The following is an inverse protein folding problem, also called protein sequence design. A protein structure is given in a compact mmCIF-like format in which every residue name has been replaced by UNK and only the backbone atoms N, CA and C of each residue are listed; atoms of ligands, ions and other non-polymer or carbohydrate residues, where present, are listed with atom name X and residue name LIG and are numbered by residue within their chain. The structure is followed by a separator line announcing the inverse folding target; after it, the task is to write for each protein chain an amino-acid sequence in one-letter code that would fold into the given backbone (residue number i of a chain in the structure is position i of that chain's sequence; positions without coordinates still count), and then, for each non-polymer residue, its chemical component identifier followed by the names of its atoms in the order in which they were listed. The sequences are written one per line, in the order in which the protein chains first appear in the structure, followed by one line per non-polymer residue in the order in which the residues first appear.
data_IF_347684797341
#
_entry.id   IF_347684797341
#
_cell.length_a   1.000
_cell.length_b   1.000
_cell.length_c   1.000
_cell.angle_alpha   90.00
_cell.angle_beta   90.00
_cell.angle_gamma   90.00
#
_symmetry.space_group_name_H-M   'P 1'
#
loop_
_entity.id
_entity.type
_entity.pdbx_description
1 polymer ?
#
# COMPACT_ATOMS: atom_id res chain seq x y z
N UNK A 1 -40.64 17.86 -0.77
CA UNK A 1 -41.35 18.76 -1.75
C UNK A 1 -39.99 18.41 -3.33
N UNK A 2 -41.20 17.61 -4.16
CA UNK A 2 -40.37 17.34 -5.11
C UNK A 2 -40.06 18.08 -6.05
N UNK A 3 -39.48 18.59 -6.57
CA UNK A 3 -38.80 19.44 -7.69
C UNK A 3 -39.01 18.84 -8.61
N UNK A 4 -39.12 19.85 -10.14
CA UNK A 4 -39.43 18.99 -11.57
C UNK A 4 -38.50 19.91 -11.91
N UNK A 5 -37.99 19.20 -13.42
CA UNK A 5 -37.51 20.24 -14.69
C UNK A 5 -38.23 20.89 -14.65
N UNK A 6 -38.41 21.97 -15.49
CA UNK A 6 -39.55 23.37 -15.59
C UNK A 6 -40.24 24.02 -14.27
N UNK A 7 -40.26 23.90 -13.01
CA UNK A 7 -40.30 24.54 -12.11
C UNK A 7 -40.27 25.74 -11.79
N UNK A 8 -40.67 26.91 -11.63
CA UNK A 8 -40.17 28.19 -10.95
C UNK A 8 -40.57 27.89 -9.50
N UNK A 9 -39.06 28.31 -9.63
CA UNK A 9 -38.92 28.43 -7.88
C UNK A 9 -37.98 29.75 -7.40
N UNK A 10 -38.16 30.03 -6.06
CA UNK A 10 -37.70 31.10 -5.85
C UNK A 10 -36.41 30.76 -4.59
N UNK A 11 -35.42 31.79 -4.74
CA UNK A 11 -34.84 31.00 -3.48
C UNK A 11 -35.08 31.85 -2.36
N UNK A 12 -34.66 30.99 -1.14
CA UNK A 12 -34.72 31.44 -0.04
C UNK A 12 -34.36 32.10 0.95
N UNK A 13 -32.83 32.29 0.54
CA UNK A 13 -32.16 32.85 1.71
C UNK A 13 -31.47 34.30 0.50
N UNK A 14 -32.40 34.64 -0.60
CA UNK A 14 -31.34 35.52 -1.69
C UNK A 14 -32.62 36.04 -2.78
N UNK A 15 -32.24 37.58 -2.75
CA UNK A 15 -33.99 37.71 -4.16
C UNK A 15 -33.24 37.94 -5.50
N UNK A 16 -34.03 36.72 -5.34
CA UNK A 16 -33.92 36.34 -6.82
C UNK A 16 -35.08 35.10 -6.99
N UNK A 17 -35.14 34.60 -7.76
CA UNK A 17 -35.73 33.46 -8.45
C UNK A 17 -34.90 33.02 -10.32
N UNK A 18 -36.39 31.92 -10.43
CA UNK A 18 -35.58 31.27 -11.77
C UNK A 18 -36.33 29.64 -11.53
N UNK A 19 -35.70 29.27 -13.26
CA UNK A 19 -36.47 27.97 -13.80
C UNK A 19 -35.60 26.71 -13.34
N UNK A 20 -36.50 25.45 -13.07
CA UNK A 20 -35.72 24.43 -12.88
C UNK A 20 -34.89 23.84 -13.80
N UNK A 21 -33.66 23.91 -14.29
CA UNK A 21 -33.31 23.28 -15.80
C UNK A 21 -32.95 22.15 -16.01
N UNK A 22 -32.17 21.77 -14.95
CA UNK A 22 -31.82 19.97 -14.24
C UNK A 22 -31.39 19.64 -13.23
N UNK A 23 -32.76 19.05 -12.65
CA UNK A 23 -31.65 17.97 -11.66
C UNK A 23 -30.45 16.72 -11.91
N UNK A 24 -29.47 17.37 -10.87
CA UNK A 24 -28.19 16.97 -10.77
C UNK A 24 -27.98 15.80 -9.41
N UNK A 25 -28.56 16.05 -8.67
CA UNK A 25 -28.94 14.84 -7.46
C UNK A 25 -29.96 15.19 -6.82
N UNK A 26 -30.68 13.66 -5.64
CA UNK A 26 -32.08 14.04 -5.04
C UNK A 26 -31.74 15.39 -4.23
N UNK A 27 -30.68 16.19 -4.00
CA UNK A 27 -30.39 17.70 -3.13
C UNK A 27 -30.13 18.63 -3.65
N UNK A 28 -30.00 18.51 -5.56
CA UNK A 28 -29.37 19.95 -5.75
C UNK A 28 -29.89 19.77 -7.39
N UNK A 29 -30.27 21.20 -7.52
CA UNK A 29 -30.74 21.28 -8.63
C UNK A 29 -30.48 22.98 -9.70
N UNK A 30 -30.03 22.63 -10.97
CA UNK A 30 -29.61 23.63 -11.33
C UNK A 30 -31.10 24.75 -12.10
N UNK A 31 -30.87 25.97 -11.64
CA UNK A 31 -31.99 26.73 -11.89
C UNK A 31 -31.70 28.46 -12.95
N UNK A 32 -31.91 28.00 -13.87
CA UNK A 32 -31.66 29.22 -14.84
C UNK A 32 -32.19 30.52 -14.06
N UNK A 33 -31.52 31.37 -13.70
CA UNK A 33 -32.16 33.11 -13.90
C UNK A 33 -32.44 33.95 -14.81
N UNK A 34 -33.04 34.51 -14.58
CA UNK A 34 -33.28 36.15 -15.70
C UNK A 34 -32.44 36.27 -16.55
N UNK A 35 -30.70 36.30 -15.98
CA UNK A 35 -29.88 36.62 -16.44
C UNK A 35 -28.68 35.47 -17.49
N UNK A 36 -29.69 34.34 -17.61
CA UNK A 36 -29.36 33.65 -18.79
C UNK A 36 -28.07 32.50 -18.28
N UNK A 37 -28.19 32.41 -16.98
CA UNK A 37 -26.93 31.47 -16.40
C UNK A 37 -28.08 30.53 -15.45
N UNK A 38 -27.22 29.12 -15.90
CA UNK A 38 -27.55 27.87 -14.84
C UNK A 38 -26.44 28.30 -13.63
N UNK A 39 -27.53 28.37 -12.41
CA UNK A 39 -27.22 27.74 -11.11
C UNK A 39 -27.07 26.52 -9.90
N UNK A 40 -26.21 26.03 -9.74
CA UNK A 40 -26.19 24.42 -8.97
C UNK A 40 -27.07 25.32 -8.00
N UNK A 41 -27.94 24.82 -7.36
CA UNK A 41 -28.66 25.44 -5.68
C UNK A 41 -29.17 24.29 -4.97
N UNK A 42 -28.80 24.39 -3.95
CA UNK A 42 -29.74 23.04 -3.10
C UNK A 42 -31.58 22.79 -3.05
N UNK A 43 -31.66 22.23 -2.94
CA UNK A 43 -33.69 22.04 -3.25
C UNK A 43 -34.42 22.63 -2.13
N UNK A 44 -33.44 22.21 -1.03
CA UNK A 44 -33.89 22.90 0.55
C UNK A 44 -33.80 24.47 0.64
N UNK A 45 -33.10 25.19 -0.77
CA UNK A 45 -32.94 26.59 -0.74
C UNK A 45 -34.67 26.77 -1.68
N UNK A 46 -34.80 26.47 -2.19
CA UNK A 46 -35.87 26.40 -2.88
C UNK A 46 -37.49 26.55 -2.80
N UNK A 47 -38.27 27.45 -3.22
CA UNK A 47 -40.04 27.36 -2.97
C UNK A 47 -40.64 27.43 -4.27
N UNK A 48 -41.11 26.38 -4.72
CA UNK A 48 -41.91 26.21 -5.84
C UNK A 48 -43.11 27.84 -6.15
N UNK A 49 -42.76 28.04 -6.81
CA UNK A 49 -44.03 29.19 -7.50
C UNK A 49 -44.81 28.82 -7.90
N UNK A 50 -45.97 28.22 -7.55
CA UNK A 50 -47.25 27.48 -8.32
C UNK A 50 -48.02 28.49 -9.36
N UNK A 51 -48.29 28.65 -10.54
CA UNK A 51 -48.65 29.94 -11.65
C UNK A 51 -50.14 29.85 -10.97
N UNK A 52 -50.73 30.84 -9.76
CA UNK A 52 -52.01 31.52 -9.52
C UNK A 52 -51.90 32.59 -10.39
N UNK A 53 -52.73 32.63 -11.82
CA UNK A 53 -53.24 33.60 -12.56
C UNK A 53 -52.83 33.54 -14.04
N UNK A 54 -53.82 34.20 -15.04
CA UNK A 54 -53.76 34.38 -16.39
C UNK A 54 -52.68 35.54 -16.63
N UNK A 55 -51.46 35.06 -16.29
CA UNK A 55 -50.43 35.40 -17.58
C UNK A 55 -49.44 33.97 -17.71
N UNK A 56 -49.97 32.66 -17.85
CA UNK A 56 -49.35 31.45 -18.10
C UNK A 56 -49.14 31.21 -19.58
N UNK A 57 -50.05 32.17 -20.52
CA UNK A 57 -50.36 31.50 -21.96
C UNK A 57 -49.74 32.04 -23.29
N UNK A 58 -48.05 32.69 -22.71
CA UNK A 58 -47.68 33.48 -23.90
C UNK A 58 -46.19 32.75 -24.38
N UNK A 59 -45.66 31.79 -23.26
CA UNK A 59 -44.29 30.96 -23.79
C UNK A 59 -44.49 29.43 -24.51
N UNK A 60 -45.28 29.52 -24.98
CA UNK A 60 -45.46 28.17 -25.79
C UNK A 60 -45.52 28.38 -26.82
N UNK A 61 -43.92 28.86 -27.68
CA UNK A 61 -43.74 28.64 -28.74
C UNK A 61 -42.10 28.10 -28.91
N UNK A 62 -42.20 26.58 -29.26
CA UNK A 62 -41.03 25.70 -29.91
C UNK A 62 -39.90 26.74 -30.91
N UNK A 63 -38.47 26.45 -30.77
CA UNK A 63 -38.09 26.83 -31.39
C UNK A 63 -36.39 25.68 -31.87
N UNK A 64 -36.59 24.70 -32.49
CA UNK A 64 -35.27 23.89 -33.22
C UNK A 64 -34.71 24.46 -33.86
N UNK A 65 -33.29 24.40 -33.71
CA UNK A 65 -32.04 24.82 -34.70
C UNK A 65 -31.03 24.03 -34.80
N UNK A 66 -30.85 23.27 -35.38
CA UNK A 66 -30.14 22.30 -36.13
C UNK A 66 -28.52 22.95 -36.79
N UNK A 67 -27.47 22.16 -36.21
CA UNK A 67 -26.15 22.37 -36.47
C UNK A 67 -25.87 21.50 -37.49
N UNK A 68 -24.95 21.99 -38.44
CA UNK A 68 -24.62 21.41 -40.04
C UNK A 68 -22.77 21.53 -39.92
N UNK A 69 -22.35 19.92 -40.38
CA UNK A 69 -21.17 19.85 -40.29
C UNK A 69 -20.84 19.85 -41.80
N UNK A 70 -19.16 20.30 -41.87
CA UNK A 70 -18.12 20.66 -43.10
C UNK A 70 -16.58 20.54 -42.52
N UNK A 71 -15.58 19.90 -42.95
CA UNK A 71 -15.14 19.53 -43.91
C UNK A 71 -13.28 20.34 -44.11
N UNK A 72 -12.63 19.26 -44.79
CA UNK A 72 -11.02 19.91 -44.60
C UNK A 72 -10.80 20.59 -45.90
N UNK A 73 -9.27 21.08 -45.35
CA UNK A 73 -8.29 20.91 -46.31
C UNK A 73 -6.77 20.94 -45.81
N UNK A 74 -5.89 20.67 -46.23
CA UNK A 74 -4.41 20.97 -46.02
C UNK A 74 -3.87 21.56 -46.43
N UNK A 75 -2.47 22.23 -45.70
CA UNK A 75 -1.48 22.33 -46.22
C UNK A 75 0.52 22.07 -45.67
N UNK A 76 0.91 21.27 -46.58
CA UNK A 76 2.14 20.74 -45.81
C UNK A 76 3.09 22.12 -46.16
N UNK A 77 3.88 22.20 -45.30
CA UNK A 77 5.54 22.56 -45.62
C UNK A 77 6.48 21.76 -44.51
N UNK A 78 7.72 21.42 -45.23
CA UNK A 78 8.18 20.18 -44.79
C UNK A 78 9.83 20.52 -43.98
N UNK A 79 10.14 19.90 -43.34
CA UNK A 79 11.64 19.17 -42.77
C UNK A 79 12.58 19.87 -41.94
N UNK A 80 13.79 18.87 -41.34
CA UNK A 80 13.83 17.53 -41.33
C UNK A 80 14.38 16.85 -39.95
N UNK A 81 13.96 15.54 -40.15
CA UNK A 81 14.27 14.78 -39.47
C UNK A 81 15.87 14.41 -38.67
N UNK A 82 15.32 14.26 -37.03
CA UNK A 82 16.46 12.85 -36.72
C UNK A 82 15.35 11.60 -35.91
N UNK A 83 15.77 10.78 -36.28
CA UNK A 83 14.36 9.43 -36.35
C UNK A 83 15.20 8.50 -35.16
N UNK A 84 14.73 7.96 -34.57
CA UNK A 84 14.73 6.74 -33.79
C UNK A 84 13.34 6.02 -32.88
N UNK A 85 12.25 5.64 -33.93
CA UNK A 85 11.34 5.20 -33.45
C UNK A 85 11.25 4.34 -31.92
N UNK A 86 10.16 4.40 -31.47
CA UNK A 86 9.42 3.26 -30.73
C UNK A 86 7.83 3.64 -30.46
N UNK A 87 7.28 2.84 -30.98
CA UNK A 87 5.55 2.28 -30.88
C UNK A 87 4.73 3.72 -30.19
N UNK A 88 3.55 4.19 -31.64
CA UNK A 88 2.30 4.69 -30.84
C UNK A 88 1.52 3.13 -30.51
N UNK A 89 0.88 2.73 -30.04
CA UNK A 89 -0.05 2.12 -29.60
C UNK A 89 -0.12 1.38 -28.05
N UNK A 90 -0.41 2.08 -27.32
CA UNK A 90 -0.93 1.71 -26.09
C UNK A 90 -2.24 2.90 -25.36
N UNK A 91 -3.45 2.07 -25.73
CA UNK A 91 -4.49 2.75 -25.06
C UNK A 91 -3.84 1.95 -23.78
N UNK A 92 -3.12 2.68 -23.03
CA UNK A 92 -2.66 1.23 -21.86
C UNK A 92 -3.75 2.15 -20.57
N UNK A 93 -4.57 0.94 -20.09
CA UNK A 93 -4.62 1.20 -18.77
C UNK A 93 -3.88 1.87 -17.64
N UNK A 94 -4.43 2.75 -17.32
CA UNK A 94 -3.71 3.74 -16.70
C UNK A 94 -2.92 3.42 -15.56
N UNK A 95 -1.50 3.46 -15.79
CA UNK A 95 -0.62 2.38 -14.74
C UNK A 95 -1.20 3.31 -13.79
N UNK A 96 -1.22 2.04 -12.19
CA UNK A 96 -1.84 1.96 -11.38
C UNK A 96 -0.23 2.90 -10.25
N UNK A 97 1.00 3.30 -10.83
CA UNK A 97 1.44 3.92 -10.22
C UNK A 97 2.16 4.98 -11.40
N UNK A 98 2.69 5.51 -10.93
CA UNK A 98 3.05 6.78 -12.46
C UNK A 98 4.03 8.01 -11.69
N UNK A 99 5.04 8.74 -12.43
CA UNK A 99 5.89 9.61 -11.89
C UNK A 99 5.30 10.72 -11.30
N UNK A 100 6.31 11.68 -10.38
CA UNK A 100 6.19 12.93 -10.25
C UNK A 100 7.04 13.77 -11.05
N UNK A 101 6.33 14.74 -11.12
CA UNK A 101 7.00 15.92 -12.19
C UNK A 101 7.89 16.42 -11.10
N UNK A 102 8.94 16.40 -11.19
CA UNK A 102 10.21 17.31 -10.45
C UNK A 102 10.81 18.37 -11.85
N UNK A 103 10.87 19.55 -11.29
CA UNK A 103 11.60 20.18 -11.98
C UNK A 103 12.67 20.51 -11.19
N UNK A 104 14.12 20.73 -11.41
CA UNK A 104 15.54 20.88 -11.51
C UNK A 104 15.77 22.56 -10.79
N UNK A 105 15.49 22.28 -9.20
CA UNK A 105 16.15 23.93 -8.84
C UNK A 105 14.99 24.24 -7.51
N UNK A 106 13.64 23.79 -7.76
CA UNK A 106 12.57 23.71 -7.08
C UNK A 106 12.66 22.58 -5.67
N UNK A 107 12.64 23.42 -4.21
CA UNK A 107 13.06 22.48 -3.22
C UNK A 107 11.17 22.09 -3.12
N UNK A 108 11.32 21.14 -2.93
CA UNK A 108 9.65 20.24 -2.17
C UNK A 108 9.94 19.97 -1.37
N UNK A 109 9.23 19.69 -0.11
CA UNK A 109 10.02 18.99 0.96
C UNK A 109 9.55 17.09 0.64
N UNK A 110 10.65 16.90 0.75
CA UNK A 110 10.67 15.25 0.64
C UNK A 110 9.89 14.34 1.86
N UNK A 111 8.78 13.50 1.65
CA UNK A 111 7.91 13.24 2.77
C UNK A 111 6.86 12.22 1.52
N UNK A 112 5.85 11.75 2.39
CA UNK A 112 4.33 10.94 2.39
C UNK A 112 3.71 12.19 1.99
N UNK A 113 2.64 12.14 1.29
CA UNK A 113 1.50 12.54 0.94
C UNK A 113 0.07 12.05 0.53
N UNK A 114 -1.14 12.08 1.25
CA UNK A 114 -2.11 12.02 0.37
C UNK A 114 -2.81 12.74 -0.35
N UNK A 115 -3.19 13.00 -1.15
CA UNK A 115 -3.79 14.15 -2.12
C UNK A 115 -5.22 13.17 -2.54
N UNK A 116 -5.87 14.61 -2.63
CA UNK A 116 -7.25 14.56 -3.30
C UNK A 116 -7.37 15.34 -4.57
N UNK A 117 -7.63 14.71 -5.88
CA UNK A 117 -7.75 15.53 -7.53
C UNK A 117 -9.02 15.18 -8.19
N UNK A 118 -9.86 16.12 -8.22
CA UNK A 118 -10.65 16.58 -8.90
C UNK A 118 -10.61 16.11 -10.26
N UNK A 119 -11.29 15.15 -10.87
CA UNK A 119 -10.98 15.07 -11.97
C UNK A 119 -11.15 16.33 -13.07
N UNK A 120 -12.20 16.89 -13.28
CA UNK A 120 -12.46 18.24 -13.64
C UNK A 120 -11.09 19.18 -12.59
N UNK A 121 -10.35 19.93 -13.49
CA UNK A 121 -9.43 20.92 -12.96
C UNK A 121 -10.50 22.30 -13.07
N UNK A 122 -11.30 22.15 -13.84
CA UNK A 122 -11.62 23.47 -14.01
C UNK A 122 -13.18 23.98 -12.82
N UNK A 123 -13.59 22.88 -11.96
CA UNK A 123 -14.80 23.02 -11.56
C UNK A 123 -14.30 21.76 -10.43
N UNK A 124 -13.70 22.36 -9.53
CA UNK A 124 -12.98 21.45 -8.53
C UNK A 124 -13.79 21.16 -7.67
N UNK A 125 -15.16 21.16 -7.43
CA UNK A 125 -15.97 20.89 -5.78
C UNK A 125 -17.16 19.66 -7.01
N UNK A 126 -17.24 19.74 -7.71
CA UNK A 126 -18.27 18.71 -8.35
C UNK A 126 -17.00 17.63 -9.64
N UNK A 127 -17.96 16.23 -9.30
CA UNK A 127 -17.61 14.99 -10.21
C UNK A 127 -16.55 14.41 -9.50
N UNK A 128 -15.78 13.21 -9.87
CA UNK A 128 -15.19 12.10 -9.48
C UNK A 128 -13.77 12.89 -8.70
N UNK A 129 -13.32 12.13 -7.80
CA UNK A 129 -12.18 12.37 -7.13
C UNK A 129 -10.96 11.47 -7.11
N UNK A 130 -9.63 11.58 -7.51
CA UNK A 130 -8.74 10.34 -7.26
C UNK A 130 -8.05 10.90 -6.16
N UNK A 131 -8.11 9.65 -6.01
CA UNK A 131 -7.21 9.63 -4.36
C UNK A 131 -5.89 8.72 -4.38
N UNK A 132 -4.61 9.98 -3.89
CA UNK A 132 -3.36 8.81 -4.27
C UNK A 132 -2.42 9.65 -3.06
N UNK A 133 -1.75 8.22 -3.05
CA UNK A 133 -0.18 8.19 -2.41
C UNK A 133 0.87 8.57 -3.28
N UNK A 134 1.50 9.51 -2.24
CA UNK A 134 2.57 10.23 -2.66
C UNK A 134 3.84 9.64 -2.20
N UNK A 135 4.80 9.61 -2.68
CA UNK A 135 6.12 8.83 -2.46
C UNK A 135 7.36 9.91 -2.95
N UNK A 136 7.44 11.44 -2.13
CA UNK A 136 8.14 12.26 -2.87
C UNK A 136 9.65 11.72 -2.23
N UNK A 137 10.30 10.90 -1.58
CA UNK A 137 11.20 10.28 -1.10
C UNK A 137 12.61 9.92 -2.17
N UNK A 138 13.23 9.27 -1.42
CA UNK A 138 14.35 8.84 -2.78
C UNK A 138 14.81 7.43 -2.01
N UNK A 139 13.77 6.56 -1.80
CA UNK A 139 13.34 5.28 -1.15
C UNK A 139 12.01 4.54 -1.74
N UNK A 140 12.19 3.35 -1.88
CA UNK A 140 11.35 2.72 -1.77
C UNK A 140 10.18 2.61 -0.34
N UNK A 141 8.99 2.54 -0.77
CA UNK A 141 7.58 3.01 -0.07
C UNK A 141 7.04 1.73 0.46
N UNK A 142 6.90 0.78 1.20
CA UNK A 142 6.17 -0.36 1.57
C UNK A 142 4.96 0.49 2.47
N UNK A 143 3.25 0.47 1.91
CA UNK A 143 2.84 1.35 2.72
C UNK A 143 1.43 -0.11 2.88
N UNK A 144 0.66 0.31 4.09
CA UNK A 144 -0.55 -0.13 4.45
C UNK A 144 -1.41 0.97 4.37
N UNK A 145 -2.59 0.62 4.04
CA UNK A 145 -3.68 2.23 3.95
C UNK A 145 -5.13 1.23 4.53
N UNK A 146 -5.60 2.28 5.53
CA UNK A 146 -6.49 1.63 6.06
C UNK A 146 -7.35 2.84 6.90
N UNK A 147 -8.72 2.79 6.58
CA UNK A 147 -9.76 3.71 6.98
C UNK A 147 -10.60 3.36 7.42
N UNK A 148 -10.95 4.47 8.21
CA UNK A 148 -11.84 4.35 9.25
C UNK A 148 -13.36 4.48 9.41
N UNK A 149 -13.97 3.09 9.61
CA UNK A 149 -15.23 2.67 9.30
C UNK A 149 -16.04 3.21 10.59
N UNK A 150 -16.18 2.76 11.80
CA UNK A 150 -16.56 3.19 13.41
C UNK A 150 -15.72 3.64 14.16
N UNK A 151 -15.81 3.77 15.69
CA UNK A 151 -15.06 4.37 16.23
C UNK A 151 -14.21 4.12 16.56
N UNK A 152 -13.99 2.65 16.39
CA UNK A 152 -12.21 2.16 17.00
C UNK A 152 -12.30 0.77 15.94
N UNK A 153 -12.93 0.86 14.83
CA UNK A 153 -12.43 0.00 13.52
C UNK A 153 -11.78 0.72 12.50
N UNK A 154 -10.97 -0.47 11.94
CA UNK A 154 -10.14 -0.35 10.50
C UNK A 154 -10.42 -1.26 9.24
N UNK A 155 -10.80 -0.45 8.25
CA UNK A 155 -10.72 -1.72 7.31
C UNK A 155 -9.56 -1.50 6.29
N UNK A 156 -8.54 -2.48 6.06
CA UNK A 156 -7.10 -2.68 5.13
C UNK A 156 -7.34 -2.52 3.84
N UNK A 157 -7.86 -1.69 3.49
CA UNK A 157 -8.59 -1.09 1.75
C UNK A 157 -7.04 -1.37 1.05
N UNK A 158 -5.92 -1.00 1.16
CA UNK A 158 -5.19 -1.43 -0.01
C UNK A 158 -3.64 -1.19 0.97
N UNK A 159 -2.31 -2.20 -0.22
CA UNK A 159 -1.19 -1.92 0.56
C UNK A 159 -0.54 -2.46 -0.85
N UNK A 160 0.71 -1.80 -0.87
CA UNK A 160 1.96 -1.97 -2.13
C UNK A 160 3.03 -1.23 -1.32
N UNK A 161 3.63 -1.08 -2.90
CA UNK A 161 5.27 -0.72 -2.69
C UNK A 161 5.26 0.33 -3.92
N UNK A 162 5.42 2.10 -3.15
CA UNK A 162 5.61 3.01 -4.29
C UNK A 162 6.85 3.56 -4.66
N UNK A 163 7.64 3.52 -5.98
CA UNK A 163 8.41 3.21 -6.07
C UNK A 163 8.97 5.24 -5.64
N UNK A 164 10.53 5.27 -5.42
CA UNK A 164 10.96 6.99 -5.50
C UNK A 164 10.20 7.66 -6.17
N UNK A 165 9.82 8.54 -5.99
CA UNK A 165 9.46 9.89 -6.68
C UNK A 165 8.20 9.65 -7.45
N UNK A 166 7.08 9.21 -6.97
CA UNK A 166 6.08 8.79 -7.75
C UNK A 166 5.30 8.48 -6.72
N UNK A 167 3.72 8.14 -7.16
CA UNK A 167 2.46 8.33 -6.74
C UNK A 167 1.46 6.82 -7.66
N UNK A 168 0.97 6.44 -6.50
CA UNK A 168 0.12 5.37 -6.68
C UNK A 168 -1.71 6.03 -6.62
N UNK A 169 -2.50 5.40 -7.54
CA UNK A 169 -4.00 5.38 -7.04
C UNK A 169 -4.14 4.60 -6.34
N UNK A 170 -5.05 5.12 -5.14
CA UNK A 170 -5.73 4.53 -4.60
C UNK A 170 -7.01 3.90 -4.85
N UNK A 171 -7.85 5.12 -5.20
CA UNK A 171 -9.27 5.06 -5.44
C UNK A 171 -10.00 6.13 -6.09
N UNK A 172 -10.52 5.81 -7.04
CA UNK A 172 -11.58 6.85 -7.91
C UNK A 172 -12.81 7.06 -7.11
N UNK A 173 -12.90 7.85 -6.22
CA UNK A 173 -14.73 8.04 -6.01
C UNK A 173 -15.55 9.39 -6.29
N UNK A 174 -16.84 9.07 -6.15
CA UNK A 174 -17.86 9.96 -6.12
C UNK A 174 -18.12 10.95 -4.88
N UNK A 175 -18.30 11.92 -4.94
CA UNK A 175 -18.48 13.10 -3.65
C UNK A 175 -19.68 12.11 -2.48
N UNK A 176 -20.45 10.94 -2.83
CA UNK A 176 -20.92 10.51 -2.07
C UNK A 176 -19.94 9.52 -0.76
N UNK A 177 -19.22 9.24 -1.22
CA UNK A 177 -17.99 8.25 -0.69
C UNK A 177 -17.18 8.82 0.17
N UNK A 178 -17.26 10.55 -0.06
CA UNK A 178 -15.55 10.67 0.83
C UNK A 178 -15.69 11.35 2.22
N UNK A 179 -17.16 10.79 2.80
CA UNK A 179 -16.96 10.79 4.22
C UNK A 179 -16.29 9.45 4.37
N UNK A 180 -16.34 7.89 3.90
CA UNK A 180 -15.45 6.66 4.25
C UNK A 180 -13.89 6.97 3.87
N UNK A 181 -13.62 7.89 2.63
CA UNK A 181 -12.45 8.31 2.67
C UNK A 181 -11.87 9.67 3.32
N UNK A 182 -12.07 10.43 4.40
CA UNK A 182 -11.42 11.38 4.63
C UNK A 182 -11.00 10.89 5.75
N UNK A 183 -11.17 10.01 6.74
CA UNK A 183 -10.28 10.13 7.78
C UNK A 183 -9.56 8.22 7.94
N UNK A 184 -8.31 8.04 8.08
CA UNK A 184 -7.51 6.75 8.18
C UNK A 184 -6.38 6.92 8.28
N UNK A 185 -5.29 5.65 8.45
CA UNK A 185 -4.51 5.78 8.95
C UNK A 185 -2.82 5.11 7.56
N UNK A 186 -2.14 5.21 7.44
CA UNK A 186 -1.16 5.41 6.41
C UNK A 186 0.26 4.51 7.68
N UNK A 187 0.50 3.31 7.27
CA UNK A 187 1.67 2.54 7.77
C UNK A 187 2.57 2.68 6.89
N UNK A 188 3.55 3.39 6.77
CA UNK A 188 5.27 2.48 5.62
C UNK A 188 6.30 2.81 6.57
N UNK A 189 7.07 1.78 5.57
CA UNK A 189 8.24 1.39 5.69
C UNK A 189 9.39 1.87 4.50
N UNK A 190 10.08 2.58 4.94
CA UNK A 190 11.45 2.87 3.85
C UNK A 190 12.26 2.02 3.85
N UNK A 191 12.75 1.39 2.25
CA UNK A 191 13.66 0.17 1.99
C UNK A 191 14.60 1.55 1.00
N UNK A 192 15.96 1.06 1.16
CA UNK A 192 16.80 0.98 0.02
C UNK A 192 17.66 0.15 0.05
N UNK A 193 18.68 -0.19 -1.00
CA UNK A 193 19.74 -1.01 -1.31
C UNK A 193 20.72 -0.47 -0.36
N UNK A 194 21.12 0.37 -0.68
CA UNK A 194 22.35 1.00 0.00
C UNK A 194 21.67 2.95 0.67
N UNK A 195 21.54 2.56 1.90
CA UNK A 195 21.09 3.60 2.65
C UNK A 195 22.30 4.26 3.34
N UNK A 196 22.68 5.16 3.89
CA UNK A 196 23.65 5.79 5.22
C UNK A 196 22.68 6.15 6.35
N UNK A 197 21.45 6.46 6.46
CA UNK A 197 20.45 6.59 7.59
C UNK A 197 18.98 5.40 7.85
N UNK A 198 18.86 5.16 8.38
CA UNK A 198 18.04 4.14 8.18
C UNK A 198 16.70 5.32 8.93
N UNK A 199 15.57 5.13 8.70
CA UNK A 199 14.14 5.52 9.12
C UNK A 199 13.39 4.77 9.50
N UNK A 200 12.85 5.38 10.55
CA UNK A 200 11.71 5.00 11.45
C UNK A 200 10.59 4.73 10.52
N UNK A 201 9.76 3.52 10.91
CA UNK A 201 8.42 2.96 10.03
C UNK A 201 7.44 4.68 10.60
N UNK A 202 6.89 4.83 9.86
CA UNK A 202 5.99 5.90 9.34
C UNK A 202 4.32 5.22 10.26
N UNK A 203 4.20 5.70 10.91
CA UNK A 203 2.55 5.86 11.29
C UNK A 203 1.55 6.97 11.11
N UNK A 204 1.05 7.44 10.34
CA UNK A 204 0.28 9.11 10.06
C UNK A 204 -1.21 8.71 10.35
N UNK A 205 -1.54 9.12 11.03
CA UNK A 205 -3.03 9.29 11.13
C UNK A 205 -3.91 10.39 10.23
N UNK A 206 -4.75 10.41 9.28
CA UNK A 206 -5.02 11.79 8.49
C UNK A 206 -7.05 11.50 9.01
N UNK A 207 -6.91 12.64 8.93
CA UNK A 207 -8.64 12.89 9.05
C UNK A 207 -8.91 14.42 8.29
N UNK A 208 -9.22 14.59 7.13
CA UNK A 208 -9.82 15.74 6.39
C UNK A 208 -11.33 16.15 6.58
N UNK A 209 -11.50 16.96 6.91
CA UNK A 209 -13.12 17.79 7.35
C UNK A 209 -13.75 17.20 6.22
N UNK A 210 -15.19 16.52 5.77
CA UNK A 210 -15.30 16.44 4.64
C UNK A 210 -15.98 17.82 4.03
N UNK A 211 -16.82 18.67 4.84
CA UNK A 211 -16.98 20.15 4.11
C UNK A 211 -15.65 21.00 3.66
N UNK A 212 -14.53 20.42 3.70
CA UNK A 212 -13.64 21.25 3.04
C UNK A 212 -13.16 20.80 1.51
N UNK A 213 -13.87 19.66 0.89
CA UNK A 213 -14.18 18.86 -0.11
C UNK A 213 -15.10 19.96 -1.14
N UNK A 214 -15.80 20.64 -0.07
CA UNK A 214 -16.77 21.79 -1.12
C UNK A 214 -16.48 23.11 -1.47
N UNK A 215 -15.10 23.56 -0.90
CA UNK A 215 -14.76 24.39 -1.21
C UNK A 215 -13.58 25.12 -1.82
N UNK A 216 -13.61 25.52 -3.02
CA UNK A 216 -12.33 25.57 -4.14
C UNK A 216 -11.26 25.76 -3.67
N UNK A 217 -11.00 27.23 -2.82
CA UNK A 217 -10.27 27.91 -1.80
C UNK A 217 -9.10 26.24 -1.25
N UNK A 218 -9.70 25.29 -0.79
CA UNK A 218 -8.64 24.46 -0.39
C UNK A 218 -8.38 23.43 -1.46
N UNK A 219 -8.17 22.99 -2.39
CA UNK A 219 -7.62 22.95 -3.56
C UNK A 219 -6.72 23.48 -4.12
N UNK A 220 -4.86 23.59 -4.13
CA UNK A 220 -4.08 24.77 -4.30
C UNK A 220 -3.63 23.64 -5.64
N UNK A 221 -2.85 24.56 -6.43
CA UNK A 221 -1.41 23.86 -7.07
C UNK A 221 -0.69 22.89 -6.51
N UNK A 222 -1.01 21.54 -7.00
CA UNK A 222 0.10 20.93 -6.65
C UNK A 222 1.25 20.42 -7.04
N UNK A 223 2.66 21.20 -7.46
CA UNK A 223 3.79 20.86 -8.42
C UNK A 223 4.12 19.66 -8.83
N UNK A 224 3.92 19.04 -7.67
CA UNK A 224 4.49 17.04 -8.40
C UNK A 224 3.79 16.60 -8.96
N UNK A 225 2.06 17.00 -9.03
CA UNK A 225 1.66 16.31 -10.05
C UNK A 225 1.17 17.23 -11.47
N UNK A 226 1.19 18.29 -11.13
CA UNK A 226 0.61 19.59 -12.05
C UNK A 226 -0.69 19.79 -11.99
N UNK A 227 -1.68 19.76 -10.85
CA UNK A 227 -3.06 19.60 -10.88
C UNK A 227 -3.02 20.26 -9.59
N UNK A 228 -4.47 20.50 -9.44
CA UNK A 228 -4.81 21.75 -8.22
C UNK A 228 -5.64 20.40 -7.34
N UNK A 229 -4.57 20.06 -6.21
CA UNK A 229 -5.32 18.70 -5.17
C UNK A 229 -5.62 19.33 -3.82
N UNK A 230 -6.34 18.90 -2.99
CA UNK A 230 -6.14 18.83 -2.00
C UNK A 230 -5.15 18.16 -1.20
N UNK A 231 -4.05 18.59 -0.20
CA UNK A 231 -2.98 17.77 0.17
C UNK A 231 -2.92 17.85 1.38
N UNK A 232 -2.55 16.65 2.11
CA UNK A 232 -2.27 16.37 3.53
C UNK A 232 -0.80 15.57 3.61
N UNK A 233 -0.14 16.38 4.04
CA UNK A 233 1.18 15.71 4.89
C UNK A 233 1.05 14.44 5.73
N UNK A 234 1.66 13.33 5.49
CA UNK A 234 1.54 12.23 6.27
C UNK A 234 3.05 12.34 7.00
N UNK A 235 3.73 12.67 6.60
CA UNK A 235 4.96 12.75 6.83
C UNK A 235 6.37 13.14 6.27
N UNK A 236 7.43 14.07 7.05
CA UNK A 236 8.57 14.06 6.13
C UNK A 236 10.11 13.55 6.96
N UNK A 237 10.67 13.07 5.93
CA UNK A 237 12.08 12.56 5.88
C UNK A 237 12.77 13.04 7.87
N UNK A 238 12.67 14.28 7.64
CA UNK A 238 13.39 14.69 8.85
C UNK A 238 12.48 14.63 10.00
N UNK A 239 11.37 14.22 10.35
CA UNK A 239 10.53 13.60 11.40
C UNK A 239 11.23 12.03 11.22
N UNK A 240 11.50 11.18 10.55
CA UNK A 240 11.67 10.18 10.96
C UNK A 240 13.10 9.52 10.60
N UNK A 241 14.21 10.44 10.69
CA UNK A 241 15.71 10.40 10.91
C UNK A 241 15.55 9.69 12.23
N UNK A 242 16.18 8.30 12.30
CA UNK A 242 16.67 7.69 13.83
C UNK A 242 17.67 8.45 14.05
N UNK A 243 17.62 9.19 14.69
CA UNK A 243 18.60 10.28 15.85
C UNK A 243 19.62 9.16 16.80
N UNK A 244 20.44 8.11 16.43
CA UNK A 244 21.01 7.30 17.34
C UNK A 244 21.62 8.80 18.82
N UNK A 245 20.73 8.84 19.74
CA UNK A 245 21.02 8.94 20.46
C UNK A 245 21.52 7.63 21.58
N UNK A 246 22.52 7.55 22.16
CA UNK A 246 23.07 6.97 23.31
C UNK A 246 21.86 5.92 23.86
N UNK A 247 20.92 6.71 24.00
CA UNK A 247 19.45 6.38 24.82
C UNK A 247 18.61 5.24 23.96
N UNK A 248 18.54 5.21 22.30
CA UNK A 248 18.09 3.90 21.87
C UNK A 248 18.58 2.62 21.89
N UNK A 249 20.15 2.65 22.00
CA UNK A 249 20.47 1.03 22.59
C UNK A 249 20.45 0.62 23.89
N UNK A 250 19.88 1.29 24.88
CA UNK A 250 18.89 1.11 25.85
C UNK A 250 17.85 0.49 26.26
N UNK A 251 17.13 -0.43 25.26
CA UNK A 251 16.33 -0.44 24.83
C UNK A 251 15.37 -2.35 24.67
N UNK A 252 16.38 -3.31 25.13
CA UNK A 252 16.20 -4.18 25.54
C UNK A 252 16.97 -4.97 26.53
N UNK A 253 16.34 -4.44 27.79
CA UNK A 253 16.79 -5.43 29.02
C UNK A 253 16.30 -6.70 28.67
N UNK A 254 17.80 -7.74 28.68
CA UNK A 254 17.77 -8.86 28.68
C UNK A 254 16.62 -9.99 29.31
N UNK A 255 16.19 -9.06 30.53
CA UNK A 255 15.00 -9.67 31.03
C UNK A 255 13.58 -9.60 30.71
N UNK A 256 13.29 -8.87 29.71
CA UNK A 256 12.12 -9.14 28.14
C UNK A 256 11.84 -10.34 27.74
N UNK A 257 13.27 -10.78 27.38
CA UNK A 257 13.14 -11.96 26.12
C UNK A 257 12.45 -12.94 27.37
N UNK A 258 12.47 -12.56 28.58
CA UNK A 258 11.98 -13.77 28.91
C UNK A 258 10.19 -13.88 29.58
N UNK A 259 9.79 -13.17 28.80
CA UNK A 259 8.06 -13.34 28.86
C UNK A 259 7.41 -13.06 27.63
N UNK A 260 8.34 -13.83 26.16
CA UNK A 260 7.60 -14.00 25.22
C UNK A 260 7.55 -15.62 24.82
N UNK A 261 8.52 -16.33 25.67
CA UNK A 261 8.70 -17.66 25.39
C UNK A 261 7.56 -18.69 25.91
N UNK A 262 6.87 -17.74 26.62
CA UNK A 262 5.69 -17.95 27.69
C UNK A 262 4.58 -19.14 27.14
N UNK A 263 4.13 -19.10 25.70
CA UNK A 263 3.34 -19.45 24.82
C UNK A 263 3.55 -20.97 24.24
N UNK A 264 4.52 -21.31 24.18
CA UNK A 264 4.96 -22.60 23.55
C UNK A 264 5.89 -23.29 24.21
N UNK A 265 5.88 -25.10 24.48
CA UNK A 265 7.16 -25.32 24.96
C UNK A 265 8.38 -25.20 23.75
N UNK A 266 9.77 -24.56 24.51
CA UNK A 266 10.73 -24.37 23.73
C UNK A 266 10.63 -25.52 22.52
N UNK A 267 11.20 -25.51 21.23
CA UNK A 267 11.46 -26.44 20.42
C UNK A 267 12.40 -27.16 20.88
N UNK A 268 12.20 -28.73 20.09
CA UNK A 268 13.48 -29.39 20.70
C UNK A 268 14.79 -28.96 20.22
N UNK A 269 14.69 -28.34 18.99
CA UNK A 269 15.85 -27.93 18.25
C UNK A 269 16.56 -26.32 18.85
N UNK A 270 15.53 -25.86 20.00
CA UNK A 270 16.12 -24.54 20.07
C UNK A 270 17.12 -24.83 21.01
N UNK A 271 17.78 -26.11 21.35
CA UNK A 271 18.67 -26.31 22.46
C UNK A 271 20.40 -26.12 21.52
N UNK A 272 19.86 -26.39 20.51
CA UNK A 272 21.04 -26.39 19.27
C UNK A 272 21.21 -24.86 18.53
N UNK A 273 20.16 -24.07 18.95
CA UNK A 273 20.37 -22.48 18.04
C UNK A 273 21.94 -21.88 18.08
N UNK A 274 22.44 -21.64 17.29
CA UNK A 274 23.03 -21.32 16.88
C UNK A 274 23.26 -19.59 16.25
N UNK A 275 22.24 -19.49 15.95
CA UNK A 275 21.97 -18.11 15.22
C UNK A 275 20.38 -18.19 14.64
N UNK A 276 19.99 -16.46 14.15
CA UNK A 276 18.95 -16.27 13.80
C UNK A 276 18.51 -17.50 12.80
N UNK A 277 17.67 -18.48 13.07
CA UNK A 277 16.60 -19.73 12.67
C UNK A 277 17.86 -20.58 12.12
N UNK A 278 19.27 -20.49 13.14
CA UNK A 278 19.81 -21.73 12.66
C UNK A 278 20.45 -22.50 13.55
N UNK A 279 20.63 -23.95 13.42
CA UNK A 279 21.25 -24.70 14.51
C UNK A 279 22.22 -25.67 13.98
N UNK A 280 23.01 -25.46 14.78
CA UNK A 280 24.21 -26.93 14.96
C UNK A 280 23.84 -28.48 15.69
N UNK A 281 23.26 -29.47 15.16
CA UNK A 281 23.60 -30.62 15.81
C UNK A 281 24.47 -31.18 16.26
N UNK A 282 25.18 -31.53 17.54
CA UNK A 282 26.22 -32.61 17.51
C UNK A 282 25.60 -34.18 17.63
N UNK A 283 25.90 -35.34 16.45
CA UNK A 283 24.82 -36.43 17.25
C UNK A 283 25.75 -37.36 17.86
N UNK A 284 27.35 -37.07 17.74
CA UNK A 284 28.08 -37.59 18.47
C UNK A 284 27.34 -38.58 19.85
N UNK A 285 27.45 -39.72 19.87
CA UNK A 285 26.30 -40.39 21.18
C UNK A 285 27.24 -40.12 22.57
N UNK A 286 28.34 -39.66 22.12
CA UNK A 286 28.49 -39.01 24.22
C UNK A 286 27.95 -37.61 24.45
N UNK A 287 27.76 -36.83 22.66
CA UNK A 287 27.04 -35.64 23.25
C UNK A 287 25.27 -35.86 23.77
N UNK A 288 24.88 -36.91 22.98
CA UNK A 288 23.20 -37.09 23.08
C UNK A 288 23.24 -38.02 24.63
N UNK A 289 24.12 -38.92 25.20
CA UNK A 289 23.86 -39.97 26.19
C UNK A 289 25.19 -40.35 27.19
N UNK A 290 25.07 -39.71 28.52
CA UNK A 290 25.93 -40.25 29.35
C UNK A 290 26.54 -41.71 29.53
N UNK A 291 25.29 -42.84 29.77
CA UNK A 291 25.51 -43.99 29.79
C UNK A 291 25.58 -45.01 28.56
N UNK A 292 26.67 -44.94 27.44
CA UNK A 292 26.21 -45.54 26.23
C UNK A 292 26.99 -46.34 26.18
N UNK A 293 27.97 -46.99 26.84
CA UNK A 293 29.01 -47.88 26.94
C UNK A 293 28.13 -49.07 26.99
N UNK A 294 27.37 -49.57 27.35
CA UNK A 294 26.51 -50.54 27.32
C UNK A 294 25.90 -51.09 26.38
N UNK A 295 25.75 -50.05 25.46
CA UNK A 295 24.92 -49.87 24.09
C UNK A 295 25.33 -50.36 22.96
N UNK A 296 25.01 -51.29 22.05
CA UNK A 296 25.51 -52.00 20.81
C UNK A 296 25.90 -50.95 19.94
N UNK A 297 26.26 -51.06 18.80
CA UNK A 297 26.55 -49.75 17.56
C UNK A 297 25.24 -49.97 17.13
N UNK A 298 24.62 -50.81 17.00
CA UNK A 298 23.00 -50.58 16.10
C UNK A 298 22.20 -50.02 17.34
N UNK A 299 22.33 -50.15 18.28
CA UNK A 299 21.69 -49.22 19.36
C UNK A 299 21.50 -47.55 19.41
N UNK A 300 23.64 -47.99 18.95
CA UNK A 300 24.05 -46.14 18.97
C UNK A 300 23.11 -45.29 17.84
N UNK A 301 23.43 -46.23 16.53
CA UNK A 301 22.80 -45.50 15.16
C UNK A 301 21.60 -45.20 15.17
N UNK A 302 20.71 -46.09 15.82
CA UNK A 302 19.38 -45.79 16.18
C UNK A 302 18.99 -45.01 16.69
N UNK A 303 20.08 -44.53 18.27
CA UNK A 303 19.66 -43.33 18.93
C UNK A 303 19.90 -42.12 18.30
N UNK A 304 21.33 -42.13 17.52
CA UNK A 304 21.84 -41.42 16.62
C UNK A 304 20.20 -40.54 15.77
N UNK A 305 20.00 -41.38 14.88
CA UNK A 305 19.13 -40.80 13.86
C UNK A 305 17.46 -40.62 14.30
N UNK A 306 17.24 -41.54 15.38
CA UNK A 306 16.21 -40.93 16.28
C UNK A 306 16.20 -39.37 16.33
N UNK A 307 17.07 -38.90 17.23
CA UNK A 307 17.70 -37.80 17.57
C UNK A 307 17.84 -37.22 16.62
N UNK A 308 18.35 -37.10 15.31
CA UNK A 308 18.17 -36.59 14.25
C UNK A 308 17.03 -36.27 13.69
N UNK A 309 15.95 -36.98 13.08
CA UNK A 309 14.83 -36.82 12.96
C UNK A 309 14.05 -35.98 13.01
N UNK A 310 13.80 -36.19 14.80
CA UNK A 310 13.11 -35.32 16.09
C UNK A 310 13.97 -33.67 15.98
N UNK A 311 15.17 -33.63 15.59
CA UNK A 311 15.36 -31.88 15.76
C UNK A 311 15.54 -31.77 14.43
N UNK A 312 15.40 -32.24 13.02
CA UNK A 312 15.14 -31.70 11.64
C UNK A 312 13.49 -31.80 11.29
N UNK A 313 12.56 -32.83 12.35
CA UNK A 313 11.19 -32.18 12.39
C UNK A 313 10.53 -30.43 13.19
N UNK A 314 11.30 -30.62 14.41
CA UNK A 314 11.40 -29.36 15.31
C UNK A 314 11.89 -28.17 14.49
N UNK A 315 12.69 -28.45 14.18
CA UNK A 315 13.51 -27.32 12.64
C UNK A 315 12.52 -26.78 11.79
N UNK A 316 11.74 -27.66 11.21
CA UNK A 316 11.05 -27.60 10.09
C UNK A 316 9.60 -26.74 10.54
N UNK A 317 9.19 -27.70 11.55
CA UNK A 317 7.91 -26.93 12.52
C UNK A 317 8.08 -25.57 12.86
N UNK A 318 9.29 -25.27 13.31
CA UNK A 318 9.81 -23.72 13.77
C UNK A 318 10.86 -22.92 12.70
N UNK A 319 10.11 -23.26 11.86
CA UNK A 319 10.48 -22.17 10.36
C UNK A 319 11.96 -22.32 11.08
N UNK A 320 12.73 -22.97 11.21
CA UNK A 320 14.42 -22.93 11.25
C UNK A 320 14.94 -23.35 9.30
N UNK A 321 15.49 -22.11 8.74
CA UNK A 321 15.86 -22.01 7.83
C UNK A 321 17.13 -22.87 7.06
N UNK A 322 18.49 -23.11 8.31
CA UNK A 322 19.58 -23.97 8.29
C UNK A 322 19.74 -24.65 9.67
N UNK A 323 19.97 -26.24 9.31
CA UNK A 323 21.02 -26.66 10.44
C UNK A 323 21.91 -27.96 9.63
N UNK A 324 22.89 -27.86 10.60
CA UNK A 324 23.82 -28.25 10.39
C UNK A 324 24.47 -29.69 11.72
N UNK A 325 24.22 -30.94 11.15
CA UNK A 325 24.23 -32.25 11.84
C UNK A 325 25.61 -32.88 11.93
N UNK A 326 26.19 -32.78 13.02
CA UNK A 326 28.05 -33.24 12.76
C UNK A 326 27.89 -34.67 13.06
N UNK A 327 28.02 -35.91 12.14
CA UNK A 327 28.24 -37.41 12.48
C UNK A 327 29.57 -38.08 12.52
N UNK A 328 30.40 -37.28 12.09
CA UNK A 328 32.32 -37.27 12.57
C UNK A 328 32.68 -38.02 11.43
N UNK A 329 33.90 -38.69 11.56
CA UNK A 329 34.63 -38.70 9.71
C UNK A 329 34.77 -40.08 10.26
N UNK A 330 33.87 -41.51 10.65
CA UNK A 330 33.84 -42.68 10.62
C UNK A 330 33.54 -43.16 9.14
N UNK A 331 33.34 -44.40 9.08
CA UNK A 331 33.65 -44.97 8.19
C UNK A 331 31.81 -44.66 7.34
N UNK A 332 31.32 -43.38 7.91
CA UNK A 332 30.17 -42.81 7.06
C UNK A 332 28.63 -43.84 7.25
N UNK A 333 29.02 -44.79 7.75
CA UNK A 333 27.42 -45.25 8.13
C UNK A 333 26.12 -44.62 8.63
N UNK A 334 27.05 -43.45 9.75
CA UNK A 334 25.42 -43.02 10.20
C UNK A 334 25.65 -41.40 8.85
N UNK A 335 26.44 -41.32 8.43
CA UNK A 335 26.32 -39.92 6.97
C UNK A 335 25.02 -40.70 5.97
N UNK A 336 25.40 -42.37 5.74
CA UNK A 336 24.49 -42.65 4.64
C UNK A 336 23.43 -42.68 5.45
N UNK A 337 23.14 -43.51 6.77
CA UNK A 337 21.70 -43.37 6.82
C UNK A 337 20.93 -42.12 6.98
N UNK A 338 21.51 -40.85 7.17
CA UNK A 338 20.80 -39.54 7.66
C UNK A 338 20.81 -39.07 6.55
N UNK A 339 21.09 -39.39 5.22
CA UNK A 339 20.95 -38.96 3.89
C UNK A 339 19.67 -40.22 3.41
N UNK A 340 20.07 -41.25 3.26
CA UNK A 340 18.29 -42.24 3.17
C UNK A 340 17.45 -41.47 3.71
N UNK A 341 17.39 -41.23 5.73
CA UNK A 341 16.30 -40.52 6.02
C UNK A 341 15.85 -39.43 5.56
N UNK A 342 16.53 -38.33 4.91
CA UNK A 342 15.86 -37.41 3.94
C UNK A 342 15.51 -36.91 2.90
N UNK A 343 14.93 -38.41 2.33
CA UNK A 343 14.72 -38.72 1.01
C UNK A 343 12.87 -38.35 1.48
N UNK A 344 12.72 -39.06 3.24
CA UNK A 344 11.09 -38.84 3.25
C UNK A 344 10.62 -36.93 3.38
N UNK A 345 11.53 -36.01 3.40
CA UNK A 345 11.33 -34.80 2.99
C UNK A 345 11.33 -34.01 2.24
N UNK A 346 10.05 -33.34 1.90
CA UNK A 346 10.49 -32.55 0.30
C UNK A 346 10.53 -31.27 0.72
N UNK A 347 11.05 -30.93 1.47
CA UNK A 347 11.29 -29.24 1.42
C UNK A 347 12.69 -29.36 2.37
N UNK A 348 13.98 -30.21 1.43
CA UNK A 348 15.21 -30.42 2.64
C UNK A 348 15.99 -30.16 1.27
N UNK A 349 17.44 -29.56 1.40
CA UNK A 349 18.20 -30.01 0.42
C UNK A 349 19.47 -29.98 0.98
N UNK A 350 19.93 -31.62 0.94
CA UNK A 350 21.54 -31.74 1.09
C UNK A 350 22.70 -31.10 0.78
N UNK A 351 23.29 -30.25 1.77
CA UNK A 351 24.70 -29.82 1.10
C UNK A 351 26.07 -30.35 2.01
N UNK A 352 26.99 -30.29 1.30
CA UNK A 352 28.40 -30.57 2.59
C UNK A 352 28.27 -29.02 2.99
N UNK A 353 29.27 -29.71 4.03
CA UNK A 353 29.55 -28.39 5.38
C UNK A 353 30.53 -27.88 5.02
N UNK A 354 30.76 -26.43 5.28
CA UNK A 354 31.58 -26.17 4.97
C UNK A 354 33.23 -26.62 5.82
N UNK A 355 33.99 -27.05 4.91
CA UNK A 355 35.22 -28.03 5.29
C UNK A 355 35.92 -27.21 6.16
N UNK A 356 36.34 -25.77 6.09
CA UNK A 356 37.21 -24.97 6.71
C UNK A 356 36.59 -25.18 8.76
N UNK A 357 35.23 -25.15 8.53
CA UNK A 357 34.91 -25.80 10.35
C UNK A 357 34.54 -26.68 10.30
N UNK A 358 34.43 -27.79 9.83
CA UNK A 358 33.76 -29.25 10.24
C UNK A 358 34.75 -30.38 9.58
N UNK A 359 36.06 -30.05 8.45
CA UNK A 359 36.38 -31.08 7.64
C UNK A 359 35.02 -31.90 6.94
N UNK A 360 34.95 -32.81 6.69
CA UNK A 360 34.33 -33.84 6.01
C UNK A 360 33.29 -34.55 7.28
N UNK A 361 33.09 -34.16 8.75
CA UNK A 361 32.55 -35.01 9.88
C UNK A 361 30.97 -34.07 9.66
N UNK A 362 30.57 -33.47 9.12
CA UNK A 362 29.07 -32.54 8.81
C UNK A 362 28.60 -32.57 8.01
N UNK A 363 27.60 -32.40 7.86
CA UNK A 363 26.05 -32.37 6.74
C UNK A 363 25.56 -31.16 7.10
N UNK A 364 25.11 -30.48 5.92
CA UNK A 364 24.13 -29.31 5.94
C UNK A 364 23.34 -29.17 5.33
N UNK A 365 21.87 -29.09 6.33
CA UNK A 365 20.65 -29.26 5.42
C UNK A 365 19.74 -27.92 5.77
N UNK A 366 19.50 -27.57 4.62
CA UNK A 366 18.88 -26.26 4.09
C UNK A 366 17.63 -26.36 3.96
N UNK A 367 16.33 -25.54 4.84
CA UNK A 367 15.12 -26.07 5.04
C UNK A 367 14.16 -24.95 4.19
N UNK A 368 13.57 -25.49 3.01
CA UNK A 368 12.94 -24.43 2.54
C UNK A 368 11.37 -24.38 2.42
N UNK A 369 10.80 -22.94 2.52
CA UNK A 369 9.87 -22.56 2.49
C UNK A 369 8.94 -23.35 1.85
N UNK A 370 7.85 -23.80 2.34
CA UNK A 370 6.76 -24.52 1.50
C UNK A 370 5.93 -23.24 0.68
N UNK A 371 5.63 -23.14 -0.57
CA UNK A 371 5.35 -22.25 -1.28
C UNK A 371 3.68 -22.41 -0.71
#
# INVERSE_FOLDING_TARGET
MELKVGDKVRFLNEKGGGIVTRILSNNMVNVAIEEGFDLPVLASDLIKIEPAGMAGRFFDRHMNLEVPAASAANQDVAQPANSSRFDQNDESDPERVSPLYRQSGVANPEGLFIIYIPQDQKILITGKVDIYLINNTRNDVLYSFLLREQTETYSGVDYDVIPPFSKIILETIDRDDIEGWSEGIVQALFHREESGEVLAPLHASFKVKPVRFYKESNYQDFRLVGQKALVVLLGDIAGQMIIEGEEALKGVDPAVKQKVSAIAPPAFIDVHKIGFREAEVDLHISELKEQYAEMSNSEILRYQLDYFSRMLDSAISNNYYKVVFIHGIGNGTLKSAIIAALADYDNVEFRTAPFAKYGNGAVEIIIHRNS
#
